data_IF_176774119874
#
_entry.id   IF_176774119874
#
_cell.length_a   1.000
_cell.length_b   1.000
_cell.length_c   1.000
_cell.angle_alpha   90.00
_cell.angle_beta   90.00
_cell.angle_gamma   90.00
#
_symmetry.space_group_name_H-M   'P 1'
#
loop_
_entity.id
_entity.type
_entity.pdbx_description
1 polymer ?
#
# COMPACT_ATOMS: atom_id res chain seq x y z
N UNK A 1 -4.07 -5.49 -3.53
CA UNK A 1 -5.33 -5.59 -4.09
C UNK A 1 -7.06 -5.67 -3.48
N UNK A 2 -7.78 -4.97 -4.42
CA UNK A 2 -8.98 -4.74 -3.64
C UNK A 2 -10.33 -5.15 -4.50
N UNK A 3 -11.26 -5.33 -3.77
CA UNK A 3 -12.51 -5.82 -4.84
C UNK A 3 -12.65 -4.56 -6.06
N UNK A 4 -12.06 -3.42 -5.71
CA UNK A 4 -11.97 -2.91 -6.94
C UNK A 4 -11.42 -2.99 -8.04
N UNK A 5 -10.03 -3.30 -7.31
CA UNK A 5 -9.12 -3.99 -8.82
C UNK A 5 -9.66 -5.21 -9.89
N UNK A 6 -10.46 -5.96 -8.92
CA UNK A 6 -10.93 -7.32 -9.84
C UNK A 6 -11.01 -7.24 -10.98
N UNK A 7 -11.74 -6.67 -11.83
CA UNK A 7 -11.99 -6.22 -13.10
C UNK A 7 -11.00 -5.85 -13.92
N UNK A 8 -9.82 -5.42 -13.40
CA UNK A 8 -8.67 -4.46 -13.80
C UNK A 8 -7.78 -5.44 -15.20
N UNK A 9 -8.24 -5.09 -16.04
CA UNK A 9 -7.68 -5.59 -17.39
C UNK A 9 -5.86 -6.05 -17.02
N UNK A 10 -6.26 -7.68 -17.21
CA UNK A 10 -4.44 -8.23 -16.71
C UNK A 10 -3.34 -7.40 -17.53
N UNK A 11 -3.31 -6.62 -18.73
CA UNK A 11 -2.12 -6.04 -19.04
C UNK A 11 -1.55 -4.59 -17.74
N UNK A 12 -2.73 -4.29 -17.37
CA UNK A 12 -2.87 -2.97 -16.54
C UNK A 12 -2.23 -3.28 -14.89
N UNK A 13 -2.36 -4.82 -14.83
CA UNK A 13 -1.76 -5.25 -13.47
C UNK A 13 -0.66 -5.97 -13.32
N UNK A 14 -0.19 -6.25 -15.12
CA UNK A 14 1.33 -6.62 -15.27
C UNK A 14 2.07 -5.07 -14.74
N UNK A 15 1.60 -4.13 -15.80
CA UNK A 15 2.59 -2.98 -15.60
C UNK A 15 2.54 -2.69 -14.25
N UNK A 16 1.33 -2.45 -13.80
CA UNK A 16 1.87 -2.22 -12.21
C UNK A 16 2.50 -2.59 -11.31
N UNK A 17 2.75 -4.33 -11.54
CA UNK A 17 3.47 -4.94 -11.05
C UNK A 17 5.43 -4.76 -11.71
N UNK A 18 5.37 -4.85 -12.88
CA UNK A 18 6.60 -4.46 -13.42
C UNK A 18 7.44 -2.77 -12.64
N UNK A 19 6.54 -2.04 -12.68
CA UNK A 19 6.54 -0.72 -12.15
C UNK A 19 7.27 -0.08 -10.73
N UNK A 20 6.54 -2.10 -9.89
CA UNK A 20 6.50 -1.72 -8.52
C UNK A 20 8.18 -2.76 -7.89
N UNK A 21 9.04 -2.09 -7.60
CA UNK A 21 10.29 -2.55 -7.22
C UNK A 21 10.11 -3.89 -6.42
N UNK A 22 8.85 -4.03 -5.18
CA UNK A 22 8.97 -5.31 -4.83
C UNK A 22 8.50 -6.66 -5.90
N UNK A 23 8.30 -6.48 -7.24
CA UNK A 23 7.79 -6.85 -7.88
C UNK A 23 6.23 -7.71 -7.77
N UNK A 24 5.62 -7.29 -6.66
CA UNK A 24 4.13 -7.36 -6.70
C UNK A 24 3.20 -6.09 -5.92
N UNK A 25 2.06 -6.60 -6.47
CA UNK A 25 0.88 -6.12 -5.72
C UNK A 25 0.91 -5.60 -4.41
N UNK A 26 0.63 -4.15 -4.01
CA UNK A 26 0.54 -4.13 -2.34
C UNK A 26 -0.76 -4.51 -2.10
N UNK A 27 -1.01 -5.26 -0.96
CA UNK A 27 -2.04 -5.72 -0.03
C UNK A 27 -2.24 -4.44 0.88
N UNK A 28 -3.58 -5.22 1.31
CA UNK A 28 -4.96 -4.32 1.83
C UNK A 28 -4.29 -3.81 3.77
N UNK A 29 -3.05 -5.08 3.85
CA UNK A 29 -2.68 -4.83 5.26
C UNK A 29 -0.98 -4.72 5.29
N UNK A 30 -0.41 -4.47 3.59
CA UNK A 30 0.65 -3.44 3.98
C UNK A 30 0.44 -1.95 4.58
N UNK A 31 -0.91 -1.72 3.78
CA UNK A 31 -1.22 -0.58 4.13
C UNK A 31 -1.47 -0.40 5.53
N UNK A 32 -2.40 -1.27 6.09
CA UNK A 32 -3.03 -0.84 7.62
C UNK A 32 -2.06 -1.17 8.17
N UNK A 33 -0.78 -1.89 8.21
CA UNK A 33 0.09 -1.63 8.94
C UNK A 33 0.70 -0.31 9.37
N UNK A 34 1.06 0.40 8.42
CA UNK A 34 1.96 1.88 8.20
C UNK A 34 0.75 2.46 9.12
N UNK A 35 -1.01 2.66 8.86
CA UNK A 35 -1.97 3.40 9.56
C UNK A 35 -1.61 2.66 11.00
N UNK A 36 -1.76 1.57 11.37
CA UNK A 36 -1.51 1.13 12.88
C UNK A 36 -0.61 1.47 13.12
N UNK A 37 0.89 1.95 12.75
CA UNK A 37 1.60 2.43 13.46
C UNK A 37 1.49 3.65 13.82
N UNK A 38 1.27 4.80 12.59
CA UNK A 38 0.59 5.98 12.96
C UNK A 38 -0.23 6.57 13.90
N UNK A 39 -0.89 5.63 13.72
CA UNK A 39 -2.18 5.59 14.80
C UNK A 39 -1.73 5.08 16.25
N UNK A 40 -0.71 4.87 16.51
CA UNK A 40 -0.56 4.13 17.96
C UNK A 40 0.41 4.79 18.79
N UNK A 41 0.78 4.57 20.12
CA UNK A 41 1.40 5.73 21.01
C UNK A 41 2.69 5.39 21.09
N UNK A 42 3.51 4.52 20.22
CA UNK A 42 4.72 4.57 19.75
C UNK A 42 5.47 5.69 18.72
N UNK A 43 3.94 6.11 17.76
CA UNK A 43 4.30 7.57 17.01
C UNK A 43 4.09 8.48 17.38
N UNK A 44 3.86 8.77 19.01
CA UNK A 44 3.79 10.01 19.46
C UNK A 44 4.38 11.28 19.23
N UNK A 45 5.54 11.17 18.62
CA UNK A 45 5.87 12.30 18.27
C UNK A 45 6.19 12.74 16.70
N UNK A 46 5.80 11.46 16.01
CA UNK A 46 5.10 11.86 14.46
C UNK A 46 4.25 12.35 14.14
N UNK A 47 4.17 13.52 13.89
CA UNK A 47 2.93 14.61 12.87
C UNK A 47 3.64 15.06 11.69
N UNK A 48 2.77 15.22 11.17
CA UNK A 48 2.39 15.94 9.54
C UNK A 48 3.29 14.93 8.54
N UNK A 49 3.53 13.94 8.82
CA UNK A 49 4.40 13.02 7.76
C UNK A 49 3.41 12.60 6.96
N UNK A 50 3.86 12.24 5.27
CA UNK A 50 3.42 11.47 4.20
C UNK A 50 4.23 10.14 3.70
N UNK A 51 3.44 8.98 4.38
CA UNK A 51 4.30 7.56 4.20
C UNK A 51 3.80 7.08 3.37
N UNK A 52 4.96 7.11 2.00
CA UNK A 52 4.40 6.21 1.11
C UNK A 52 4.07 4.63 1.20
N UNK A 53 3.48 4.17 0.60
CA UNK A 53 3.49 2.23 0.61
C UNK A 53 2.28 2.17 -0.43
#
# INVERSE_FOLDING_TARGET
>A
PTDLTADLPQHLIELAIERTPLGRMGSPEDMAAAVAYLASDEAGFVTGQVLAV
#
